data_IF_559260413393
#
_entry.id   IF_559260413393
#
_cell.length_a   1.000
_cell.length_b   1.000
_cell.length_c   1.000
_cell.angle_alpha   90.00
_cell.angle_beta   90.00
_cell.angle_gamma   90.00
#
_symmetry.space_group_name_H-M   'P 1'
#
loop_
_entity.id
_entity.type
_entity.pdbx_description
1 polymer ?
#
# COMPACT_ATOMS: atom_id res chain seq x y z
N UNK A 1 21.18 -6.32 -8.73
CA UNK A 1 21.01 -5.34 -7.29
C UNK A 1 21.92 -4.40 -7.25
N UNK A 2 20.90 -3.41 -7.88
CA UNK A 2 21.59 -2.39 -8.25
C UNK A 2 22.37 -1.24 -7.53
N UNK A 3 22.64 -1.83 -6.20
CA UNK A 3 23.16 -0.77 -5.24
C UNK A 3 22.02 0.32 -4.37
N UNK A 4 20.75 0.57 -4.94
CA UNK A 4 20.05 1.53 -4.40
C UNK A 4 19.46 1.08 -3.17
N UNK A 5 19.06 2.04 -2.63
CA UNK A 5 18.23 2.32 -1.67
C UNK A 5 16.97 1.87 -1.22
N UNK A 6 16.38 1.69 -2.86
CA UNK A 6 15.00 1.24 -3.60
C UNK A 6 14.61 -0.15 -3.30
N UNK A 7 13.91 -0.44 -3.20
CA UNK A 7 12.89 -1.94 -2.99
C UNK A 7 13.10 -2.11 -4.94
N UNK A 8 13.35 -3.25 -5.15
CA UNK A 8 13.34 -4.16 -6.54
C UNK A 8 12.15 -4.87 -7.01
N UNK A 9 11.69 -4.47 -8.12
CA UNK A 9 10.77 -5.87 -8.28
C UNK A 9 10.92 -6.45 -9.43
N UNK A 10 10.37 -7.70 -9.26
CA UNK A 10 10.36 -8.60 -10.96
C UNK A 10 8.79 -8.64 -11.23
N UNK A 11 8.91 -8.35 -12.53
CA UNK A 11 7.70 -8.66 -13.18
C UNK A 11 7.58 -9.87 -14.28
N UNK A 12 6.59 -10.89 -14.07
CA UNK A 12 6.87 -12.12 -14.83
C UNK A 12 5.39 -11.68 -15.32
N UNK A 13 5.17 -11.45 -16.87
CA UNK A 13 3.97 -11.50 -17.75
C UNK A 13 4.31 -12.29 -18.81
N UNK A 14 2.74 -12.88 -18.96
CA UNK A 14 2.75 -13.63 -19.98
C UNK A 14 1.13 -13.79 -20.91
N UNK A 15 0.78 -13.54 -21.49
CA UNK A 15 -0.95 -13.70 -22.61
C UNK A 15 -1.23 -15.43 -22.37
N UNK A 16 -0.23 -16.03 -22.01
CA UNK A 16 -0.75 -17.66 -22.17
C UNK A 16 -0.98 -18.38 -20.65
N UNK A 17 -1.52 -17.50 -20.29
CA UNK A 17 -2.19 -17.99 -18.66
C UNK A 17 -2.89 -19.18 -18.85
N UNK A 18 -2.85 -20.13 -17.52
CA UNK A 18 -3.57 -21.62 -17.65
C UNK A 18 -4.90 -21.37 -17.31
N UNK A 19 -5.85 -21.98 -17.40
CA UNK A 19 -7.57 -21.89 -16.58
C UNK A 19 -7.61 -21.17 -15.60
N UNK A 20 -6.90 -21.80 -14.71
CA UNK A 20 -6.70 -21.39 -13.09
C UNK A 20 -6.19 -19.90 -12.64
N UNK A 21 -5.34 -19.32 -13.72
CA UNK A 21 -4.71 -18.06 -13.78
C UNK A 21 -5.33 -16.69 -14.28
N UNK A 22 -6.06 -17.14 -15.32
CA UNK A 22 -6.91 -16.24 -16.20
C UNK A 22 -6.93 -15.00 -15.57
N UNK A 23 -7.21 -13.32 -15.77
CA UNK A 23 -8.14 -12.74 -14.52
C UNK A 23 -7.08 -12.40 -13.44
N UNK A 24 -6.52 -12.91 -13.25
CA UNK A 24 -5.72 -13.36 -11.84
C UNK A 24 -4.27 -12.42 -12.21
N UNK A 25 -3.58 -11.60 -11.30
CA UNK A 25 -2.10 -11.50 -10.50
C UNK A 25 -2.00 -12.23 -9.52
N UNK A 26 -0.49 -12.67 -8.83
CA UNK A 26 -0.40 -12.93 -8.17
C UNK A 26 0.86 -11.99 -7.36
N UNK A 27 0.38 -11.58 -6.07
CA UNK A 27 2.04 -10.85 -5.13
C UNK A 27 2.42 -12.01 -4.85
N UNK A 28 4.13 -11.58 -5.28
CA UNK A 28 5.09 -12.86 -3.90
C UNK A 28 5.63 -11.53 -3.54
N UNK A 29 5.71 -11.33 -1.90
CA UNK A 29 6.71 -10.99 -1.39
C UNK A 29 7.77 -11.78 -0.46
N UNK A 30 8.94 -11.59 -1.59
CA UNK A 30 10.04 -12.14 -1.32
C UNK A 30 11.01 -11.18 -0.49
N UNK A 31 11.19 -9.81 -0.12
CA UNK A 31 11.45 -9.50 0.84
C UNK A 31 12.13 -9.69 1.77
N UNK A 32 11.71 -11.18 2.55
CA UNK A 32 12.00 -11.80 3.75
C UNK A 32 12.19 -11.44 4.98
N UNK A 33 11.25 -10.06 5.14
CA UNK A 33 11.40 -9.35 6.62
C UNK A 33 10.73 -10.46 7.57
N UNK A 34 9.57 -10.76 7.20
CA UNK A 34 8.93 -11.79 8.28
C UNK A 34 9.78 -12.92 8.67
N UNK A 35 10.50 -13.74 7.83
CA UNK A 35 11.42 -14.79 8.15
C UNK A 35 12.72 -13.97 9.29
N UNK A 36 12.98 -12.83 8.80
CA UNK A 36 13.78 -11.96 9.99
C UNK A 36 13.19 -12.27 11.48
N UNK A 37 12.16 -11.56 11.30
CA UNK A 37 11.37 -11.66 12.68
C UNK A 37 11.36 -13.03 13.09
N UNK A 38 10.99 -14.01 12.50
CA UNK A 38 10.28 -15.70 12.95
C UNK A 38 11.74 -16.17 13.28
N UNK A 39 12.74 -15.56 12.72
CA UNK A 39 14.25 -16.29 12.84
C UNK A 39 14.55 -15.42 14.51
N UNK A 40 14.50 -13.86 14.62
CA UNK A 40 14.92 -13.43 15.56
C UNK A 40 14.10 -14.38 17.27
N UNK A 41 12.65 -14.43 16.60
CA UNK A 41 11.69 -15.06 17.81
C UNK A 41 12.07 -16.44 18.15
N UNK A 42 13.04 -17.10 16.89
CA UNK A 42 13.70 -18.34 17.68
C UNK A 42 12.75 -19.53 16.75
N UNK A 43 11.42 -19.09 16.13
CA UNK A 43 10.45 -19.98 15.44
C UNK A 43 10.93 -20.31 13.95
N UNK A 44 12.01 -19.93 13.71
CA UNK A 44 12.50 -20.66 12.08
C UNK A 44 13.83 -20.45 12.19
N UNK A 45 14.70 -21.08 11.65
CA UNK A 45 15.80 -21.65 12.02
C UNK A 45 16.54 -20.21 10.71
N UNK A 46 16.56 -20.08 9.51
CA UNK A 46 16.78 -19.43 8.35
C UNK A 46 15.98 -18.54 7.35
N UNK A 47 16.74 -17.57 7.40
CA UNK A 47 15.56 -16.89 5.86
C UNK A 47 15.27 -17.74 4.91
N UNK A 48 14.26 -17.80 4.33
CA UNK A 48 14.00 -18.80 3.09
C UNK A 48 13.83 -17.81 1.92
N UNK A 49 14.33 -16.74 1.36
CA UNK A 49 14.35 -15.55 0.66
C UNK A 49 15.94 -15.43 0.11
N UNK A 50 16.39 -15.00 1.49
CA UNK A 50 17.71 -14.73 1.03
C UNK A 50 18.99 -15.21 2.14
N UNK A 51 19.74 -15.15 2.00
CA UNK A 51 21.23 -15.57 3.05
C UNK A 51 22.12 -14.15 3.20
N UNK A 52 22.31 -14.27 4.09
CA UNK A 52 23.90 -12.95 4.50
C UNK A 52 24.92 -13.29 3.54
N UNK A 53 25.41 -11.94 2.82
CA UNK A 53 26.30 -12.70 1.89
C UNK A 53 27.92 -12.76 3.15
N UNK A 54 29.03 -13.35 2.74
CA UNK A 54 30.14 -13.43 3.76
C UNK A 54 30.81 -12.35 3.27
N UNK A 55 30.88 -11.76 2.43
CA UNK A 55 31.55 -10.47 2.56
C UNK A 55 30.56 -9.53 1.18
N UNK A 56 30.81 -8.55 1.70
CA UNK A 56 29.54 -7.28 1.80
C UNK A 56 29.89 -6.63 0.23
N UNK A 57 28.97 -6.15 -0.78
CA UNK A 57 29.51 -5.37 -1.71
C UNK A 57 28.69 -4.50 -1.80
N UNK A 58 29.56 -2.84 -1.89
CA UNK A 58 28.85 -1.47 -1.34
C UNK A 58 27.65 -1.72 -0.55
N UNK A 59 26.62 -1.37 -0.49
CA UNK A 59 25.28 -1.80 0.08
C UNK A 59 24.69 -2.45 0.48
N UNK A 60 25.31 -3.46 -0.55
CA UNK A 60 24.49 -5.01 -0.87
C UNK A 60 24.65 -6.16 0.55
N UNK A 61 24.24 -6.42 1.31
CA UNK A 61 24.13 -7.22 2.49
C UNK A 61 23.85 -8.70 2.05
N UNK A 62 22.83 -8.72 1.49
CA UNK A 62 22.20 -9.88 0.91
C UNK A 62 22.22 -10.51 -0.61
N UNK A 63 21.97 -12.00 -0.87
CA UNK A 63 22.17 -12.90 -1.84
C UNK A 63 21.06 -13.59 -1.71
N UNK A 64 19.87 -14.05 -2.49
CA UNK A 64 19.11 -15.00 -3.11
C UNK A 64 20.15 -16.18 -2.96
N UNK A 65 20.02 -16.95 -2.59
CA UNK A 65 20.26 -18.70 -2.43
C UNK A 65 19.85 -19.15 -3.84
N UNK A 66 20.78 -19.81 -4.55
CA UNK A 66 20.74 -20.59 -5.64
C UNK A 66 20.44 -22.20 -5.79
N UNK A 67 20.04 -23.14 -6.02
CA UNK A 67 19.23 -24.54 -6.36
C UNK A 67 18.66 -24.53 -5.08
N UNK A 68 18.18 -25.94 -4.92
CA UNK A 68 17.07 -26.23 -4.15
C UNK A 68 15.58 -25.97 -4.36
N UNK A 69 15.02 -26.30 -2.93
CA UNK A 69 13.41 -26.08 -3.01
C UNK A 69 13.05 -25.20 -2.06
N UNK A 70 14.10 -25.89 -0.71
CA UNK A 70 13.65 -24.79 0.76
C UNK A 70 14.14 -23.25 1.12
N UNK A 71 15.40 -22.49 -0.36
CA UNK A 71 15.07 -21.56 0.39
C UNK A 71 15.76 -20.42 -1.61
N UNK A 72 15.62 -19.31 -1.15
CA UNK A 72 16.12 -18.37 -2.28
C UNK A 72 15.14 -18.83 -3.55
N UNK A 73 15.44 -19.20 -4.86
CA UNK A 73 15.28 -18.64 -6.15
C UNK A 73 14.05 -20.27 -6.21
N UNK A 74 14.25 -21.53 -5.53
CA UNK A 74 13.55 -22.42 -5.47
C UNK A 74 11.88 -22.34 -4.51
N UNK A 75 12.42 -21.61 -3.50
CA UNK A 75 11.08 -21.37 -2.62
C UNK A 75 10.22 -20.53 -3.29
N UNK A 76 10.58 -19.36 -3.84
CA UNK A 76 10.21 -18.48 -4.45
C UNK A 76 9.30 -18.90 -5.40
N UNK A 77 9.53 -19.79 -6.63
CA UNK A 77 9.47 -20.54 -7.72
C UNK A 77 8.18 -21.46 -7.41
N UNK A 78 8.41 -22.39 -6.11
CA UNK A 78 7.15 -22.66 -5.29
C UNK A 78 6.26 -22.18 -5.38
N UNK A 79 6.12 -20.95 -4.28
CA UNK A 79 5.43 -20.08 -3.93
C UNK A 79 4.35 -20.08 -5.44
N UNK A 80 5.28 -19.23 -6.57
CA UNK A 80 4.91 -18.80 -7.76
C UNK A 80 3.94 -20.01 -8.04
N UNK A 81 4.73 -21.31 -8.15
CA UNK A 81 4.21 -21.89 -8.77
C UNK A 81 2.47 -22.79 -8.54
N UNK A 82 2.48 -23.31 -6.89
CA UNK A 82 1.68 -23.29 -6.07
C UNK A 82 0.45 -22.32 -6.73
N UNK A 83 0.13 -21.16 -6.63
CA UNK A 83 -0.70 -20.21 -6.75
C UNK A 83 -1.54 -20.48 -5.87
N UNK A 84 -1.43 -20.16 -4.18
CA UNK A 84 -1.84 -20.23 -3.28
C UNK A 84 -1.86 -19.26 -2.66
N UNK A 85 -3.20 -18.74 -1.82
CA UNK A 85 -2.75 -17.58 -1.31
C UNK A 85 -2.05 -18.01 0.70
N UNK A 86 -0.98 -17.01 0.85
CA UNK A 86 -0.61 -17.29 2.56
C UNK A 86 0.08 -16.10 2.22
N UNK A 87 0.89 -16.22 3.78
CA UNK A 87 1.22 -15.00 3.69
C UNK A 87 2.49 -13.91 2.98
N UNK A 88 3.11 -15.60 2.08
CA UNK A 88 4.12 -14.34 0.79
C UNK A 88 3.17 -14.57 -0.69
N UNK A 89 2.38 -15.21 -0.34
CA UNK A 89 1.36 -14.93 -1.65
C UNK A 89 0.41 -14.35 -1.63
N UNK A 90 -0.45 -13.65 -2.17
CA UNK A 90 -1.76 -12.98 -2.67
C UNK A 90 -2.15 -12.86 -4.21
N UNK A 91 -3.65 -13.19 -3.82
CA UNK A 91 -4.11 -13.81 -5.56
C UNK A 91 -5.25 -12.68 -5.38
N UNK A 92 -5.52 -11.83 -6.49
CA UNK A 92 -6.14 -10.84 -6.96
C UNK A 92 -6.85 -11.06 -8.44
N UNK A 93 -7.85 -11.08 -8.10
CA UNK A 93 -8.65 -10.31 -9.47
C UNK A 93 -8.13 -9.49 -10.27
N UNK A 94 -7.98 -8.86 -11.39
CA UNK A 94 -7.06 -7.91 -12.54
C UNK A 94 -8.05 -6.26 -11.77
N UNK A 95 -9.40 -6.74 -11.42
CA UNK A 95 -10.21 -5.37 -11.14
C UNK A 95 -10.09 -4.99 -10.16
N UNK A 96 -9.34 -5.79 -9.03
CA UNK A 96 -9.13 -5.66 -8.12
C UNK A 96 -8.11 -4.30 -7.63
N UNK A 97 -7.25 -4.11 -9.00
CA UNK A 97 -5.63 -3.05 -8.94
C UNK A 97 -6.64 -1.65 -9.95
N UNK A 98 -7.60 -2.13 -9.95
CA UNK A 98 -8.28 -0.75 -11.29
C UNK A 98 -9.20 0.07 -10.58
N UNK A 99 -9.05 1.44 -10.90
CA UNK A 99 -10.11 2.46 -10.58
C UNK A 99 -10.14 3.66 -11.36
N UNK A 100 -11.63 4.13 -11.12
CA UNK A 100 -11.70 5.79 -11.88
C UNK A 100 -11.26 6.74 -11.26
N UNK A 101 -10.15 7.22 -11.70
CA UNK A 101 -9.85 8.75 -11.52
C UNK A 101 -10.83 9.54 -12.28
N UNK A 102 -11.70 10.31 -11.31
CA UNK A 102 -12.94 11.24 -11.66
C UNK A 102 -12.38 12.31 -11.18
N UNK A 103 -13.12 13.58 -11.72
CA UNK A 103 -12.67 15.01 -11.31
C UNK A 103 -14.10 15.34 -11.00
N UNK A 104 -14.12 15.61 -9.61
CA UNK A 104 -15.28 16.18 -8.66
C UNK A 104 -15.17 17.77 -8.39
N UNK A 105 -16.12 18.42 -9.80
CA UNK A 105 -16.23 19.98 -9.86
C UNK A 105 -17.27 20.26 -8.62
N UNK A 106 -17.25 21.59 -8.33
CA UNK A 106 -17.77 22.25 -7.16
C UNK A 106 -18.20 22.99 -8.05
N UNK A 107 -19.30 24.16 -7.23
CA UNK A 107 -19.62 25.51 -8.05
C UNK A 107 -19.07 26.62 -7.78
N UNK A 108 -18.46 27.64 -8.41
CA UNK A 108 -18.15 28.70 -8.33
C UNK A 108 -19.20 29.52 -7.41
N UNK A 109 -19.08 30.07 -6.48
CA UNK A 109 -19.77 31.05 -5.48
C UNK A 109 -19.61 32.08 -5.58
N UNK A 110 -20.33 33.20 -6.07
CA UNK A 110 -20.63 34.40 -5.73
C UNK A 110 -20.64 34.42 -4.51
N UNK A 111 -19.66 35.50 -4.58
CA UNK A 111 -18.87 35.94 -3.03
C UNK A 111 -20.16 37.29 -2.79
N UNK A 112 -21.41 36.80 -2.26
CA UNK A 112 -22.46 37.72 -1.34
C UNK A 112 -21.76 38.53 0.03
N UNK A 113 -20.28 38.62 0.49
CA UNK A 113 -20.00 39.23 1.29
C UNK A 113 -18.24 39.48 0.90
N UNK A 114 -17.79 39.46 -0.15
CA UNK A 114 -16.76 40.18 -0.74
C UNK A 114 -16.83 41.42 -1.17
N UNK A 115 -16.25 42.69 -0.24
CA UNK A 115 -16.41 44.23 -0.88
C UNK A 115 -15.60 44.28 -1.93
N UNK A 116 -16.32 45.02 -2.39
CA UNK A 116 -15.94 45.26 -4.31
C UNK A 116 -14.17 45.53 -4.39
N UNK A 117 -13.09 44.64 -4.23
CA UNK A 117 -11.86 44.78 -4.68
C UNK A 117 -12.06 44.37 -5.84
N UNK A 118 -11.77 44.79 -7.55
CA UNK A 118 -10.93 44.44 -8.40
C UNK A 118 -12.18 43.70 -9.72
N UNK A 119 -12.52 44.85 -10.70
CA UNK A 119 -12.65 44.42 -12.06
C UNK A 119 -12.09 42.77 -12.42
N UNK A 120 -13.37 42.14 -11.92
CA UNK A 120 -12.77 40.78 -13.10
C UNK A 120 -14.30 40.87 -14.25
N UNK A 121 -13.97 41.42 -15.55
CA UNK A 121 -15.22 41.00 -16.34
C UNK A 121 -15.53 39.87 -16.63
N UNK A 122 -16.94 39.74 -16.52
CA UNK A 122 -18.19 39.24 -16.83
C UNK A 122 -18.15 39.07 -18.16
N UNK A 123 -17.55 37.69 -18.96
CA UNK A 123 -18.17 37.41 -20.37
C UNK A 123 -19.08 36.41 -19.81
N UNK A 124 -20.52 36.92 -20.25
CA UNK A 124 -21.38 36.13 -20.52
C UNK A 124 -21.37 35.36 -21.38
N UNK A 125 -21.22 33.94 -21.48
CA UNK A 125 -21.18 32.81 -22.90
C UNK A 125 -22.15 32.07 -22.27
N UNK A 126 -22.85 32.13 -23.23
CA UNK A 126 -24.26 31.00 -23.83
C UNK A 126 -24.41 30.06 -22.58
N UNK A 127 -25.51 29.44 -21.78
CA UNK A 127 -26.23 28.00 -21.86
C UNK A 127 -25.48 26.76 -21.69
N UNK A 128 -24.87 26.39 -20.48
CA UNK A 128 -24.85 25.06 -20.40
C UNK A 128 -25.84 25.31 -19.08
N UNK A 129 -26.71 24.11 -19.32
CA UNK A 129 -27.85 23.92 -17.82
C UNK A 129 -27.18 23.00 -16.54
N UNK A 130 -26.50 24.11 -16.27
CA UNK A 130 -25.44 23.76 -14.92
C UNK A 130 -25.19 25.17 -14.18
N UNK A 131 -24.18 24.36 -12.97
CA UNK A 131 -23.50 25.34 -11.79
C UNK A 131 -22.50 24.83 -12.89
N UNK A 132 -21.53 26.53 -12.86
CA UNK A 132 -20.43 26.56 -13.27
C UNK A 132 -19.55 26.16 -12.18
N UNK A 133 -17.98 25.64 -13.05
CA UNK A 133 -17.44 25.01 -11.78
C UNK A 133 -16.25 26.06 -11.22
N UNK A 134 -16.03 25.68 -10.31
CA UNK A 134 -14.81 26.11 -9.50
C UNK A 134 -13.69 25.64 -9.14
N UNK A 135 -12.76 26.33 -10.94
CA UNK A 135 -11.19 25.39 -10.72
C UNK A 135 -10.24 25.21 -9.68
N UNK A 136 -10.49 26.38 -8.49
CA UNK A 136 -9.62 26.28 -6.90
C UNK A 136 -10.24 25.30 -6.04
N UNK A 137 -11.30 24.81 -6.25
CA UNK A 137 -12.44 24.08 -5.70
C UNK A 137 -12.37 22.36 -6.30
N UNK A 138 -12.10 22.29 -7.49
CA UNK A 138 -11.94 20.94 -8.01
C UNK A 138 -10.73 20.20 -7.53
N UNK A 139 -11.56 18.88 -7.18
CA UNK A 139 -11.19 17.49 -6.32
C UNK A 139 -10.98 16.43 -7.17
N UNK A 140 -10.10 15.89 -7.07
CA UNK A 140 -9.90 14.37 -7.72
C UNK A 140 -9.75 13.15 -7.07
N UNK A 141 -11.09 11.57 -7.37
CA UNK A 141 -10.92 10.47 -6.36
C UNK A 141 -10.56 9.41 -7.18
N UNK A 142 -10.13 8.56 -6.83
CA UNK A 142 -9.84 7.58 -7.41
C UNK A 142 -10.30 6.46 -6.81
N UNK A 143 -11.86 5.96 -7.63
CA UNK A 143 -12.36 4.76 -6.98
C UNK A 143 -12.18 3.81 -7.54
N UNK A 144 -11.84 2.34 -6.32
CA UNK A 144 -11.26 1.35 -6.68
C UNK A 144 -12.79 1.09 -7.97
N UNK A 145 -12.33 -0.36 -8.40
CA UNK A 145 -13.22 -0.95 -9.28
C UNK A 145 -14.11 -2.24 -8.30
N UNK A 146 -13.50 -2.42 -6.62
CA UNK A 146 -14.13 -3.53 -6.40
C UNK A 146 -14.42 -2.90 -4.98
N UNK A 147 -14.77 -3.25 -4.22
CA UNK A 147 -14.94 -2.87 -2.39
C UNK A 147 -15.68 -4.34 -1.82
N UNK A 148 -14.48 -4.27 -0.30
CA UNK A 148 -15.22 -5.20 0.18
C UNK A 148 -16.81 -5.09 0.87
N UNK A 149 -17.22 -6.16 0.71
CA UNK A 149 -18.61 -6.27 1.62
C UNK A 149 -18.43 -6.04 2.55
N UNK A 150 -19.68 -6.26 3.85
CA UNK A 150 -19.73 -7.05 5.39
C UNK A 150 -18.86 -7.84 5.45
N UNK A 151 -19.06 -9.04 4.74
CA UNK A 151 -18.29 -9.94 5.12
C UNK A 151 -16.71 -10.13 4.82
N UNK A 152 -16.76 -9.11 3.61
CA UNK A 152 -14.87 -8.85 3.77
C UNK A 152 -14.85 -9.37 1.81
N UNK A 153 -15.80 -9.86 1.27
CA UNK A 153 -15.62 -10.05 0.19
C UNK A 153 -15.55 -9.34 -0.95
N UNK A 154 -14.81 -9.39 -2.08
CA UNK A 154 -14.55 -8.22 -3.03
C UNK A 154 -15.37 -8.44 -3.92
N UNK A 155 -17.01 -7.02 -3.79
CA UNK A 155 -17.87 -6.81 -5.04
C UNK A 155 -17.20 -5.92 -5.13
N UNK A 156 -18.57 -6.12 -7.07
CA UNK A 156 -18.10 -4.41 -8.02
C UNK A 156 -18.56 -3.28 -7.18
N UNK A 157 -18.49 -2.47 -7.07
CA UNK A 157 -18.98 -0.89 -6.97
C UNK A 157 -19.06 0.15 -8.04
N UNK A 158 -20.02 1.21 -8.61
CA UNK A 158 -19.76 1.88 -9.28
C UNK A 158 -19.33 3.52 -8.48
N UNK A 159 -19.02 4.21 -9.95
CA UNK A 159 -19.10 5.79 -9.36
C UNK A 159 -19.62 6.02 -8.62
N UNK A 160 -20.68 6.23 -8.92
CA UNK A 160 -21.92 6.98 -8.49
C UNK A 160 -22.61 6.44 -6.73
N UNK A 161 -22.25 5.08 -6.63
CA UNK A 161 -22.63 4.00 -5.51
C UNK A 161 -21.97 4.67 -4.79
N UNK A 162 -20.08 4.82 -4.88
CA UNK A 162 -18.84 5.74 -3.97
C UNK A 162 -19.33 6.99 -3.97
N UNK A 163 -19.37 7.71 -4.86
CA UNK A 163 -19.94 9.33 -5.10
C UNK A 163 -21.26 9.49 -3.93
N UNK A 164 -21.88 8.76 -3.83
CA UNK A 164 -23.08 9.30 -2.87
C UNK A 164 -22.68 8.96 -1.42
N UNK A 165 -21.89 7.93 -1.19
CA UNK A 165 -21.67 7.48 0.20
C UNK A 165 -20.14 8.24 0.51
N UNK A 166 -19.45 8.67 -0.02
CA UNK A 166 -17.89 8.92 0.63
C UNK A 166 -17.71 10.72 -0.20
N UNK A 167 -18.35 10.95 -1.30
CA UNK A 167 -18.40 12.65 -1.64
C UNK A 167 -19.44 13.55 -1.20
N UNK A 168 -20.69 13.21 -1.48
CA UNK A 168 -21.84 14.20 -1.36
C UNK A 168 -22.16 14.31 0.12
N UNK A 169 -21.56 13.36 1.16
CA UNK A 169 -22.51 13.97 2.61
C UNK A 169 -21.37 14.99 2.97
N UNK A 170 -19.89 14.88 2.65
CA UNK A 170 -19.04 16.22 2.74
C UNK A 170 -19.26 17.39 1.92
N UNK A 171 -19.54 16.54 0.42
CA UNK A 171 -19.91 18.29 -0.71
C UNK A 171 -21.26 17.71 -1.53
N UNK A 172 -22.70 18.70 -1.02
CA UNK A 172 -23.62 18.38 -0.91
C UNK A 172 -23.95 18.73 -2.80
N UNK A 173 -23.17 20.15 -3.07
CA UNK A 173 -23.20 20.83 -4.64
C UNK A 173 -22.41 20.36 -5.44
N UNK A 174 -21.30 18.91 -4.77
CA UNK A 174 -20.55 18.67 -6.27
C UNK A 174 -21.02 17.79 -7.14
N UNK A 175 -20.60 17.48 -7.93
CA UNK A 175 -20.73 16.77 -9.35
C UNK A 175 -19.68 16.18 -9.73
N UNK A 176 -19.88 14.78 -11.14
CA UNK A 176 -19.11 14.62 -11.70
C UNK A 176 -18.63 14.60 -12.93
N UNK A 177 -17.82 15.00 -13.37
CA UNK A 177 -17.15 15.32 -14.81
C UNK A 177 -16.87 13.86 -15.41
N UNK A 178 -17.88 13.41 -16.10
CA UNK A 178 -17.61 12.34 -16.55
C UNK A 178 -16.61 11.77 -17.78
N UNK A 179 -16.95 13.04 -18.51
CA UNK A 179 -16.11 13.51 -19.51
C UNK A 179 -14.49 13.12 -19.15
N UNK A 180 -14.11 13.94 -18.03
CA UNK A 180 -12.77 13.80 -17.60
C UNK A 180 -12.28 12.63 -17.01
N UNK A 181 -13.49 11.72 -16.52
CA UNK A 181 -12.71 10.58 -15.54
C UNK A 181 -12.16 9.58 -16.93
N UNK A 182 -11.20 8.74 -16.27
CA UNK A 182 -9.73 7.99 -16.42
C UNK A 182 -10.00 6.66 -15.85
N UNK A 183 -9.83 5.96 -16.42
CA UNK A 183 -9.42 4.34 -15.91
C UNK A 183 -7.93 4.28 -16.03
N UNK A 184 -7.40 4.04 -14.29
CA UNK A 184 -6.38 3.70 -13.74
C UNK A 184 -5.69 2.21 -13.34
N UNK A 185 -4.98 1.65 -13.27
CA UNK A 185 -4.16 0.97 -12.34
C UNK A 185 -3.17 0.85 -11.66
N UNK A 186 -3.44 0.38 -10.20
CA UNK A 186 -1.95 0.87 -9.54
C UNK A 186 -2.00 -0.89 -8.64
N UNK A 187 -1.05 -1.00 -8.70
CA UNK A 187 -0.44 -1.65 -7.18
C UNK A 187 0.42 -1.18 -6.06
N UNK A 188 0.31 -1.02 -4.93
CA UNK A 188 0.13 -0.08 -4.00
C UNK A 188 1.34 -1.34 -3.16
N UNK A 189 2.29 -1.79 -3.08
CA UNK A 189 3.16 -3.31 -2.42
C UNK A 189 3.06 -3.26 -0.78
N UNK A 190 3.30 -1.99 -0.44
CA UNK A 190 3.33 -1.63 1.27
C UNK A 190 1.73 -1.87 1.61
N UNK A 191 0.62 -1.97 0.94
CA UNK A 191 -0.54 -1.98 1.69
C UNK A 191 -0.80 -3.50 1.39
N UNK A 192 -0.74 -4.43 0.64
CA UNK A 192 -0.92 -5.27 0.21
C UNK A 192 -0.35 -6.61 1.63
N UNK A 193 0.75 -6.44 2.40
CA UNK A 193 1.94 -7.01 2.89
C UNK A 193 1.93 -6.92 4.47
N UNK A 194 1.28 -5.41 4.35
CA UNK A 194 1.54 -4.66 5.84
C UNK A 194 0.98 -5.32 6.92
N UNK A 195 1.47 -5.71 7.95
CA UNK A 195 0.98 -6.91 9.38
C UNK A 195 1.14 -5.68 10.20
N UNK A 196 0.41 -5.10 10.69
CA UNK A 196 0.30 -4.35 11.77
C UNK A 196 0.77 -5.04 13.00
N UNK A 197 1.85 -3.99 13.32
CA UNK A 197 2.66 -4.26 14.74
C UNK A 197 1.73 -3.40 15.72
N UNK A 198 0.95 -4.01 17.00
CA UNK A 198 1.02 -3.00 17.95
C UNK A 198 1.86 -3.07 18.65
N UNK A 199 1.97 -1.48 19.25
CA UNK A 199 3.32 -1.77 20.16
C UNK A 199 3.19 -2.12 21.33
N UNK A 200 4.62 -2.21 22.16
CA UNK A 200 4.54 -3.07 22.82
C UNK A 200 3.60 -2.50 23.85
N UNK A 201 3.11 -3.18 25.54
CA UNK A 201 2.55 -2.49 26.56
C UNK A 201 3.13 -1.56 26.70
N UNK A 202 3.04 -0.13 27.70
CA UNK A 202 3.67 0.51 28.33
C UNK A 202 4.90 -0.06 29.97
N UNK A 203 3.65 -1.50 30.30
CA UNK A 203 4.28 -1.93 31.36
C UNK A 203 5.56 -2.66 30.92
N UNK A 204 5.39 -3.67 30.21
CA UNK A 204 6.61 -4.30 29.13
C UNK A 204 7.62 -3.20 29.35
N UNK A 205 7.78 -2.08 28.81
CA UNK A 205 9.04 -1.30 28.35
C UNK A 205 9.51 -1.10 29.94
N UNK A 206 8.15 -0.57 30.38
CA UNK A 206 8.75 -0.66 31.88
C UNK A 206 9.90 -1.34 32.51
N UNK A 207 9.02 -2.82 32.30
CA UNK A 207 10.13 -3.75 33.04
C UNK A 207 11.39 -4.04 32.38
N UNK A 208 11.59 -3.50 31.61
CA UNK A 208 12.82 -4.02 30.57
C UNK A 208 13.69 -2.82 31.51
N UNK A 209 13.05 -1.13 31.33
CA UNK A 209 14.16 -0.31 31.89
C UNK A 209 14.32 -0.37 33.14
N UNK A 210 13.47 -0.82 34.10
CA UNK A 210 13.89 -1.38 35.26
C UNK A 210 14.77 -2.63 35.08
N UNK A 211 14.80 -3.64 34.49
CA UNK A 211 15.90 -4.42 34.07
C UNK A 211 17.03 -4.33 33.94
N UNK A 212 17.09 -3.16 33.25
CA UNK A 212 18.57 -2.85 32.58
C UNK A 212 19.28 -1.69 33.69
N UNK A 213 18.16 -0.90 34.51
CA UNK A 213 18.79 -0.19 35.23
C UNK A 213 19.42 -0.99 36.62
N UNK A 214 19.11 -1.90 37.17
CA UNK A 214 19.27 -3.10 37.82
C UNK A 214 20.56 -4.08 37.27
N UNK A 215 20.74 -4.20 35.76
CA UNK A 215 22.22 -4.51 35.34
C UNK A 215 22.88 -3.60 35.23
N UNK A 216 22.48 -2.07 34.92
CA UNK A 216 23.68 -1.60 35.05
C UNK A 216 24.05 -0.80 36.55
N UNK A 217 23.26 -0.96 37.34
CA UNK A 217 23.94 -0.87 38.82
C UNK A 217 24.90 -1.68 39.24
N UNK A 218 24.35 -2.83 39.22
CA UNK A 218 25.20 -3.98 39.19
C UNK A 218 26.82 -4.46 39.13
N UNK A 219 27.05 -3.62 37.33
CA UNK A 219 27.85 -3.68 36.19
C UNK A 219 29.20 -2.42 37.41
N UNK A 220 28.30 -0.94 37.57
CA UNK A 220 29.11 0.20 38.15
C UNK A 220 29.84 -0.48 39.56
N UNK A 221 29.16 -1.62 40.00
CA UNK A 221 29.39 -2.23 41.22
C UNK A 221 30.91 -3.06 41.34
N UNK A 222 30.72 -4.14 40.47
CA UNK A 222 31.68 -4.27 39.68
C UNK A 222 32.98 -4.06 38.86
N UNK A 223 32.37 -2.93 39.07
CA UNK A 223 34.42 -1.87 38.30
C UNK A 223 34.07 -1.16 39.31
N UNK A 224 33.03 -0.42 40.34
CA UNK A 224 34.13 0.14 41.46
C UNK A 224 34.58 -0.78 42.73
N UNK A 225 34.22 -1.81 42.78
CA UNK A 225 34.68 -2.94 43.58
C UNK A 225 36.51 -3.65 43.59
N UNK A 226 36.72 -3.44 42.15
CA UNK A 226 38.21 -3.48 41.50
C UNK A 226 39.25 -2.20 41.85
#
# INVERSE_FOLDING_TARGET
FYNTGISTYIWVVTNHKSARRKGKVQLINAAGVKDEELVKEGKLDFNRFWQKMDRSLGNKRKKIAENGTEKGIGFITQLYGDFEENEFSKIYPNEFFGYWRITVEQPLKDDASAEPTGKKKRKAAAKKSGPKPDPSLRDYENIPFLRKDKSGRLVPQTIEAYFDREVRPHLSEAWIDHVKTKVGYEINFTKYFYEFKPLRPLEEIRKDILALEQKVAEMEKTVLDI
#
